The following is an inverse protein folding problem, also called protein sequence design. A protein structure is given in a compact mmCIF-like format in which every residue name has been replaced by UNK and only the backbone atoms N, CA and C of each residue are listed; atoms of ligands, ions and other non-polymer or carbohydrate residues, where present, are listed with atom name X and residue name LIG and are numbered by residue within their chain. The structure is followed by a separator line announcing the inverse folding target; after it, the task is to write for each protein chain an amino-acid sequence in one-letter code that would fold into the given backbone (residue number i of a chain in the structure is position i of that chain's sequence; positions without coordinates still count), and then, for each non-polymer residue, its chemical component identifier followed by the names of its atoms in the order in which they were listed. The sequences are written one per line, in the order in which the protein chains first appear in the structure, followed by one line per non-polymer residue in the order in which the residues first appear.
data_IF_522915915183
#
_entry.id   IF_522915915183
#
_cell.length_a   1.000
_cell.length_b   1.000
_cell.length_c   1.000
_cell.angle_alpha   90.00
_cell.angle_beta   90.00
_cell.angle_gamma   90.00
#
_symmetry.space_group_name_H-M   'P 1'
#
loop_
_entity.id
_entity.type
_entity.pdbx_description
1 polymer ?
#
# COMPACT_ATOMS: atom_id res chain seq x y z
N UNK A 1 -13.84 15.06 -11.69
CA UNK A 1 -12.90 14.02 -12.90
C UNK A 1 -13.00 12.31 -11.98
N UNK A 2 -13.31 11.21 -12.53
CA UNK A 2 -13.40 9.96 -11.88
C UNK A 2 -11.89 10.14 -11.10
N UNK A 3 -12.11 9.04 -9.95
CA UNK A 3 -10.35 9.14 -8.95
C UNK A 3 -9.96 8.11 -9.72
N UNK A 4 -8.22 8.79 -9.79
CA UNK A 4 -7.40 7.74 -10.22
C UNK A 4 -6.66 6.56 -9.79
N UNK A 5 -6.57 5.17 -9.77
CA UNK A 5 -6.23 4.39 -9.19
C UNK A 5 -4.66 5.15 -8.69
N UNK A 6 -4.42 4.98 -7.43
CA UNK A 6 -2.91 4.83 -6.83
C UNK A 6 -1.87 3.53 -6.91
N UNK A 7 -0.75 3.98 -6.84
CA UNK A 7 0.45 2.92 -7.39
C UNK A 7 0.78 2.21 -8.95
N UNK A 8 0.18 3.06 -9.99
CA UNK A 8 -0.22 2.62 -11.38
C UNK A 8 1.22 2.44 -11.92
N UNK A 9 1.82 1.08 -12.27
CA UNK A 9 3.01 1.52 -13.61
C UNK A 9 2.82 1.68 -14.46
N UNK A 10 2.43 3.02 -14.99
CA UNK A 10 2.24 3.26 -16.46
C UNK A 10 0.73 2.23 -17.11
N UNK A 11 0.89 1.64 -18.09
CA UNK A 11 -0.17 1.55 -18.83
C UNK A 11 -0.24 -0.77 -18.23
N UNK A 12 0.60 -0.92 -17.29
CA UNK A 12 0.27 -2.15 -17.26
C UNK A 12 -0.69 -2.27 -16.41
N UNK A 13 -1.86 -2.88 -16.78
CA UNK A 13 -3.07 -3.71 -16.00
C UNK A 13 -2.80 -4.63 -14.72
N UNK A 14 -1.49 -5.35 -15.57
CA UNK A 14 -1.40 -6.53 -14.46
C UNK A 14 0.79 -6.53 -14.35
N UNK A 15 0.67 -6.22 -13.01
CA UNK A 15 2.08 -6.28 -13.20
C UNK A 15 2.42 -6.69 -11.18
N UNK A 16 3.81 -6.94 -11.11
CA UNK A 16 4.89 -7.15 -10.16
C UNK A 16 6.23 -6.30 -9.88
N UNK A 17 6.31 -5.90 -8.45
CA UNK A 17 7.78 -5.22 -7.94
C UNK A 17 8.32 -5.69 -6.93
N UNK A 18 9.81 -5.78 -6.52
CA UNK A 18 10.20 -5.86 -5.60
C UNK A 18 10.56 -4.64 -4.30
N UNK A 19 10.41 -4.92 -3.30
CA UNK A 19 10.37 -3.70 -2.51
C UNK A 19 11.46 -4.04 -0.96
N UNK A 20 12.11 -3.22 -0.92
CA UNK A 20 12.89 -3.61 0.28
C UNK A 20 12.87 -2.57 1.32
N UNK A 21 12.73 -2.92 2.46
CA UNK A 21 12.83 -2.06 3.64
C UNK A 21 14.09 -2.28 4.35
N UNK A 22 14.91 -1.38 5.05
CA UNK A 22 16.19 -1.83 5.94
C UNK A 22 15.12 -0.76 7.48
N UNK A 23 14.91 -1.90 8.15
CA UNK A 23 14.77 -2.26 9.15
C UNK A 23 15.95 -2.92 10.33
N UNK A 24 16.49 -1.62 10.63
CA UNK A 24 17.59 -2.14 11.26
C UNK A 24 18.69 -2.84 10.74
N UNK A 25 19.18 -3.53 10.94
CA UNK A 25 20.15 -5.48 10.52
C UNK A 25 20.23 -5.59 9.95
N UNK A 26 18.74 -6.42 9.32
CA UNK A 26 18.21 -7.55 8.64
C UNK A 26 17.04 -6.63 7.79
N UNK A 27 17.72 -6.79 6.46
CA UNK A 27 16.02 -6.25 5.37
C UNK A 27 15.22 -7.14 5.19
N UNK A 28 14.06 -6.22 5.21
CA UNK A 28 12.88 -6.76 4.99
C UNK A 28 12.65 -6.94 3.26
N UNK A 29 12.24 -7.99 2.73
CA UNK A 29 11.86 -7.89 1.40
C UNK A 29 10.41 -8.12 1.20
N UNK A 30 9.76 -7.56 0.14
CA UNK A 30 8.41 -7.84 -0.16
C UNK A 30 8.32 -7.94 -1.96
N UNK A 31 7.55 -8.47 -2.28
CA UNK A 31 6.90 -8.77 -3.45
C UNK A 31 5.04 -8.36 -3.59
N UNK A 32 5.35 -7.42 -3.92
CA UNK A 32 3.82 -6.34 -4.57
C UNK A 32 3.52 -6.89 -6.04
N UNK A 33 2.53 -7.06 -6.09
CA UNK A 33 1.77 -7.71 -7.42
C UNK A 33 0.30 -6.88 -7.32
N UNK A 34 0.22 -6.28 -8.60
CA UNK A 34 -1.32 -5.75 -8.77
C UNK A 34 -2.01 -6.13 -9.88
N UNK A 35 -2.92 -6.96 -10.02
CA UNK A 35 -4.27 -6.16 -11.32
C UNK A 35 -5.03 -5.59 -11.12
N UNK A 36 -5.65 -4.52 -12.02
CA UNK A 36 -6.74 -4.08 -12.38
C UNK A 36 -7.97 -4.27 -13.12
N UNK A 37 -8.95 -4.29 -13.04
CA UNK A 37 -9.78 -5.07 -13.85
C UNK A 37 -11.09 -3.96 -13.98
N UNK A 38 -11.37 -3.10 -14.63
CA UNK A 38 -12.19 -1.65 -14.76
C UNK A 38 -11.75 -1.24 -13.58
N UNK A 39 -12.98 -1.29 -12.51
CA UNK A 39 -13.45 -0.35 -11.76
C UNK A 39 -12.77 -1.79 -9.97
N UNK A 40 -11.92 -2.31 -10.54
CA UNK A 40 -11.41 -2.91 -9.52
C UNK A 40 -10.14 -3.48 -9.56
N UNK A 41 -9.73 -3.88 -8.03
CA UNK A 41 -8.23 -4.05 -8.24
C UNK A 41 -7.88 -4.98 -7.49
N UNK A 42 -6.92 -5.89 -7.80
CA UNK A 42 -6.04 -7.14 -6.21
C UNK A 42 -5.03 -6.69 -6.63
N UNK A 43 -4.32 -6.45 -4.87
CA UNK A 43 -3.33 -6.31 -4.36
C UNK A 43 -2.53 -7.29 -3.63
N UNK A 44 -1.46 -8.65 -3.71
CA UNK A 44 -1.17 -9.30 -3.24
C UNK A 44 0.47 -8.65 -2.79
N UNK A 45 0.55 -8.91 -1.74
CA UNK A 45 1.79 -8.53 -0.76
C UNK A 45 2.05 -9.79 -0.22
N UNK A 46 3.47 -9.85 -0.41
CA UNK A 46 4.26 -11.51 -0.05
C UNK A 46 5.67 -10.71 0.56
N UNK A 47 5.68 -11.31 1.89
CA UNK A 47 7.17 -11.60 2.29
C UNK A 47 7.84 -12.33 1.91
N UNK A 48 9.42 -12.12 1.10
CA UNK A 48 9.94 -13.26 1.60
C UNK A 48 11.33 -13.11 2.51
N UNK A 49 11.70 -11.58 3.06
CA UNK A 49 12.21 -11.97 3.76
C UNK A 49 11.87 -11.02 4.99
N UNK A 50 12.31 -11.52 6.24
CA UNK A 50 13.47 -13.05 6.64
C UNK A 50 12.75 -14.17 6.65
N UNK A 51 13.47 -15.10 6.48
CA UNK A 51 12.56 -16.43 6.32
C UNK A 51 12.07 -16.66 7.59
N UNK A 52 12.07 -16.52 8.59
CA UNK A 52 11.28 -16.68 9.57
C UNK A 52 9.88 -16.00 9.35
N UNK A 53 9.63 -15.11 8.83
CA UNK A 53 7.98 -14.58 7.95
C UNK A 53 7.51 -15.01 6.84
N UNK A 54 8.77 -15.50 6.05
CA UNK A 54 8.67 -15.98 4.64
C UNK A 54 7.37 -16.95 4.26
N UNK A 55 6.71 -16.10 3.28
CA UNK A 55 5.63 -17.11 2.91
C UNK A 55 4.19 -16.38 3.54
N UNK A 56 4.50 -15.41 4.47
CA UNK A 56 3.69 -14.55 4.64
C UNK A 56 2.72 -13.99 3.54
N UNK A 57 1.83 -13.72 3.34
CA UNK A 57 0.95 -12.76 2.13
C UNK A 57 -0.36 -12.02 2.73
N UNK A 58 -0.73 -11.09 2.40
CA UNK A 58 -1.85 -10.08 2.03
C UNK A 58 -2.77 -10.09 0.66
N UNK A 59 -3.81 -10.39 0.50
CA UNK A 59 -4.35 -10.08 -0.31
C UNK A 59 -5.24 -8.64 -0.19
N UNK A 60 -5.96 -7.87 -0.98
CA UNK A 60 -6.53 -6.58 -1.02
C UNK A 60 -7.47 -6.48 -2.11
N UNK A 61 -8.64 -6.78 -2.08
CA UNK A 61 -9.46 -6.50 -3.19
C UNK A 61 -10.86 -5.87 -2.92
N UNK A 62 -10.11 -4.92 -4.53
CA UNK A 62 -11.03 -3.73 -4.15
C UNK A 62 -12.06 -3.79 -5.14
N UNK A 63 -13.41 -3.03 -5.19
CA UNK A 63 -14.54 -2.86 -5.93
C UNK A 63 -15.39 -1.48 -5.65
N UNK A 64 -14.58 -0.97 -6.79
CA UNK A 64 -15.03 0.68 -6.69
C UNK A 64 -16.07 0.99 -7.05
N UNK A 65 -16.69 0.49 -8.01
CA UNK A 65 -17.93 0.60 -8.13
C UNK A 65 -19.15 0.13 -6.93
N UNK A 66 -18.61 -0.85 -6.53
CA UNK A 66 -19.44 -1.42 -5.80
C UNK A 66 -19.47 -1.57 -4.14
N UNK A 67 -18.13 -0.63 -3.78
CA UNK A 67 -18.11 0.52 -2.26
C UNK A 67 -17.18 -0.99 -1.89
N UNK A 68 -16.72 -2.21 -2.54
CA UNK A 68 -16.31 -2.93 -1.14
C UNK A 68 -14.62 -2.91 -1.60
N UNK A 69 -14.02 -3.23 -0.26
CA UNK A 69 -12.85 -3.39 0.45
C UNK A 69 -12.87 -4.81 1.52
N UNK A 70 -12.30 -6.22 0.83
CA UNK A 70 -11.49 -7.09 1.45
C UNK A 70 -10.16 -7.33 1.77
N UNK A 71 -9.84 -7.48 2.48
CA UNK A 71 -8.21 -7.51 3.10
C UNK A 71 -8.42 -9.21 4.15
N UNK A 72 -7.42 -9.83 3.57
CA UNK A 72 -7.19 -11.09 3.74
C UNK A 72 -5.35 -11.32 4.10
N UNK A 73 -5.01 -11.88 5.18
CA UNK A 73 -4.28 -12.05 5.60
C UNK A 73 -3.68 -13.57 5.72
N UNK A 74 -2.38 -14.18 5.75
CA UNK A 74 -1.82 -15.32 5.97
C UNK A 74 -0.62 -15.38 6.69
N UNK A 75 -0.47 -15.80 7.83
CA UNK A 75 1.34 -16.40 8.53
C UNK A 75 1.32 -17.74 8.10
N UNK A 76 2.72 -18.12 8.31
CA UNK A 76 2.55 -19.77 7.79
C UNK A 76 2.30 -20.18 9.47
N UNK A 77 2.22 -19.74 10.65
CA UNK A 77 1.60 -20.40 11.70
C UNK A 77 0.38 -20.46 11.81
N UNK A 78 -0.58 -20.10 10.60
CA UNK A 78 -2.03 -20.03 10.83
C UNK A 78 -2.91 -21.06 9.68
N UNK A 79 -3.51 -21.74 10.48
CA UNK A 79 -4.53 -23.31 9.93
C UNK A 79 -4.75 -22.99 7.90
N UNK A 80 -5.22 -21.43 8.18
CA UNK A 80 -5.62 -20.46 6.65
C UNK A 80 -5.50 -19.17 6.72
N UNK A 81 -5.80 -18.57 5.45
CA UNK A 81 -5.78 -17.11 6.04
C UNK A 81 -6.88 -16.65 6.19
N UNK A 82 -6.93 -15.27 6.70
CA UNK A 82 -8.26 -14.69 7.70
C UNK A 82 -8.25 -13.72 7.23
N UNK A 83 -9.54 -12.96 7.28
CA UNK A 83 -10.10 -11.92 6.56
C UNK A 83 -9.58 -10.78 7.78
N UNK A 84 -9.29 -9.60 7.20
CA UNK A 84 -9.03 -8.49 8.24
C UNK A 84 -10.19 -7.64 8.49
N UNK A 85 -10.96 -7.61 10.09
CA UNK A 85 -11.80 -6.25 10.27
C UNK A 85 -11.73 -5.41 10.10
N UNK A 86 -12.75 -4.49 9.43
CA UNK A 86 -12.78 -3.09 8.97
C UNK A 86 -11.75 -2.15 9.91
N UNK A 87 -12.05 -2.42 11.25
CA UNK A 87 -11.36 -1.48 12.11
C UNK A 87 -9.54 -1.62 12.30
N UNK A 88 -8.96 -3.16 11.85
CA UNK A 88 -7.70 -3.24 11.55
C UNK A 88 -7.39 -2.73 10.33
N UNK A 89 -8.15 -2.42 9.01
CA UNK A 89 -7.77 -2.14 7.86
C UNK A 89 -7.10 -0.31 7.89
N UNK A 90 -7.69 -0.08 9.08
CA UNK A 90 -6.40 1.33 9.55
C UNK A 90 -5.84 1.19 9.81
N UNK A 91 -5.15 0.47 10.30
CA UNK A 91 -3.54 -0.04 11.19
C UNK A 91 -2.56 -0.26 10.23
N UNK A 92 -1.19 -0.54 10.81
CA UNK A 92 -0.07 -1.24 9.91
C UNK A 92 -0.39 -2.70 9.29
N UNK A 93 0.50 -2.72 8.65
CA UNK A 93 0.92 -4.41 8.25
C UNK A 93 1.03 -5.00 9.27
N UNK A 94 1.21 -6.31 9.50
CA UNK A 94 2.13 -7.00 10.40
C UNK A 94 3.65 -6.70 10.37
N UNK A 95 4.53 -6.16 11.53
CA UNK A 95 6.28 -5.93 11.52
C UNK A 95 6.12 -5.07 10.29
N UNK A 96 5.37 -4.09 9.59
CA UNK A 96 5.95 -2.75 9.23
C UNK A 96 5.17 -1.77 9.76
N UNK A 97 5.72 -0.53 9.45
CA UNK A 97 5.38 0.85 9.73
C UNK A 97 4.30 1.09 8.44
N UNK A 98 4.00 0.46 7.17
CA UNK A 98 3.46 0.92 6.24
C UNK A 98 2.04 0.32 7.09
N UNK A 99 0.68 0.60 5.99
CA UNK A 99 -0.24 0.06 6.47
C UNK A 99 -1.02 -0.28 5.33
N UNK A 100 -2.74 -0.85 5.60
CA UNK A 100 -3.40 -1.59 4.49
C UNK A 100 -4.06 -0.33 3.70
N UNK A 101 -4.14 0.56 4.07
CA UNK A 101 -4.54 1.65 3.48
C UNK A 101 -3.51 2.47 1.99
N UNK A 102 -2.37 2.37 2.71
CA UNK A 102 -1.19 2.85 1.41
C UNK A 102 -0.83 1.77 0.30
N UNK A 103 -1.31 0.41 0.65
CA UNK A 103 -1.31 -0.54 -0.58
C UNK A 103 -3.33 -0.41 -1.64
N UNK A 104 -4.07 0.66 -0.85
CA UNK A 104 -5.16 0.44 -1.49
C UNK A 104 -5.05 0.97 -3.20
N UNK A 105 -5.28 0.78 -4.06
CA UNK A 105 -5.85 1.45 -5.60
C UNK A 105 -6.81 2.56 -5.30
N UNK A 106 -7.44 2.64 -4.37
CA UNK A 106 -8.04 4.06 -4.17
C UNK A 106 -8.88 4.57 -2.55
N UNK A 107 -9.47 5.27 -2.24
CA UNK A 107 -9.83 5.58 -1.42
C UNK A 107 -10.89 4.41 -0.32
N UNK A 108 -10.88 4.06 0.89
CA UNK A 108 -11.18 2.66 1.11
C UNK A 108 -13.25 3.71 1.72
N UNK A 109 -13.78 1.96 1.31
CA UNK A 109 -15.45 2.46 0.90
C UNK A 109 -16.40 3.30 2.32
N UNK A 110 -15.43 3.19 3.41
CA UNK A 110 -15.86 3.30 5.16
C UNK A 110 -15.18 4.56 5.00
N UNK A 111 -14.75 4.77 4.18
CA UNK A 111 -14.22 6.92 4.58
C UNK A 111 -15.00 7.47 4.27
N UNK A 112 -15.95 8.09 4.95
CA UNK A 112 -16.86 9.36 5.09
C UNK A 112 -15.68 10.89 4.61
N UNK A 113 -16.91 11.62 3.87
CA UNK A 113 -16.32 12.80 3.33
C UNK A 113 -16.12 13.94 4.47
N UNK A 114 -15.02 14.90 4.18
CA UNK A 114 -14.97 15.60 5.27
C UNK A 114 -15.97 17.06 4.95
N UNK A 115 -16.53 17.62 5.93
CA UNK A 115 -17.11 18.81 5.82
C UNK A 115 -16.09 19.81 5.16
N UNK A 116 -16.89 20.54 3.93
CA UNK A 116 -16.25 21.63 3.40
C UNK A 116 -15.44 22.71 4.45
N UNK A 117 -15.63 23.07 5.68
CA UNK A 117 -14.79 24.03 6.55
C UNK A 117 -13.76 23.43 6.87
N UNK A 118 -12.74 21.72 6.94
CA UNK A 118 -12.23 21.55 7.41
C UNK A 118 -10.49 21.90 7.00
N UNK A 119 -10.10 22.96 7.01
CA UNK A 119 -8.83 22.94 6.79
C UNK A 119 -7.56 21.73 6.72
N UNK A 120 -7.07 21.16 5.54
CA UNK A 120 -6.36 19.96 6.24
C UNK A 120 -4.80 20.80 5.43
N UNK A 121 -4.05 20.19 6.30
CA UNK A 121 -2.17 20.77 6.46
C UNK A 121 -1.66 19.43 5.93
N UNK A 122 -1.12 19.32 4.57
CA UNK A 122 0.06 18.70 3.85
C UNK A 122 1.62 19.20 4.10
N UNK A 123 1.44 20.49 4.52
CA UNK A 123 3.05 20.99 4.80
C UNK A 123 3.90 19.65 4.66
N UNK A 124 3.32 19.26 5.83
CA UNK A 124 4.47 17.57 5.95
C UNK A 124 4.55 16.73 4.91
N UNK A 125 3.84 16.75 3.83
CA UNK A 125 4.31 15.55 2.57
C UNK A 125 5.49 15.91 2.08
N UNK A 126 6.00 17.83 2.16
CA UNK A 126 7.48 17.91 1.18
C UNK A 126 6.96 17.72 0.04
N UNK A 127 5.81 17.47 -0.65
CA UNK A 127 5.37 17.48 -2.38
C UNK A 127 5.41 18.97 -2.13
N UNK A 128 5.90 19.70 -3.60
CA UNK A 128 5.85 21.13 -4.18
C UNK A 128 4.73 21.34 -4.46
N UNK A 129 3.19 21.95 -3.95
CA UNK A 129 1.80 21.99 -4.68
C UNK A 129 0.99 20.61 -4.52
N UNK A 130 1.13 20.29 -3.73
CA UNK A 130 0.31 19.16 -3.39
C UNK A 130 -0.70 19.70 -2.88
N UNK A 131 -2.58 19.42 -2.82
CA UNK A 131 -3.62 19.46 -2.63
C UNK A 131 -4.45 18.56 -1.80
N UNK A 132 -4.62 18.67 -0.28
CA UNK A 132 -5.36 18.09 0.59
C UNK A 132 -6.58 17.98 0.28
N UNK A 133 -6.72 16.34 0.60
CA UNK A 133 -8.22 15.92 0.43
C UNK A 133 -8.55 14.93 1.67
N UNK A 134 -9.06 15.31 2.76
CA UNK A 134 -8.95 14.62 4.27
C UNK A 134 -10.50 13.89 4.02
N UNK A 135 -10.69 12.84 5.22
CA UNK A 135 -11.32 12.00 5.07
C UNK A 135 -12.19 11.54 6.78
N UNK A 136 -13.47 11.23 6.95
CA UNK A 136 -13.40 10.98 8.07
C UNK A 136 -13.19 9.74 8.13
N UNK A 137 -12.50 8.82 9.59
CA UNK A 137 -12.96 7.39 9.88
C UNK A 137 -14.58 6.86 9.66
N UNK A 138 -14.44 5.64 9.41
CA UNK A 138 -16.18 4.76 9.78
C UNK A 138 -16.57 5.02 11.21
N UNK A 139 -18.04 4.89 11.65
CA UNK A 139 -18.15 5.11 13.20
C UNK A 139 -17.61 4.27 13.90
N UNK A 140 -17.29 2.80 13.43
CA UNK A 140 -16.57 1.93 13.64
C UNK A 140 -14.96 2.15 14.15
N UNK A 141 -14.47 3.63 14.27
CA UNK A 141 -13.30 4.08 14.47
C UNK A 141 -13.11 5.79 14.80
N UNK A 142 -14.25 6.13 16.05
CA UNK A 142 -14.55 7.90 16.20
C UNK A 142 -13.50 8.10 15.98
N UNK A 143 -12.74 9.52 15.36
CA UNK A 143 -11.58 10.55 15.64
C UNK A 143 -10.92 10.04 14.78
N UNK A 144 -11.22 9.39 14.04
CA UNK A 144 -9.95 8.47 12.60
C UNK A 144 -10.17 9.83 11.73
N UNK A 145 -8.96 10.09 10.98
CA UNK A 145 -9.05 10.68 10.27
C UNK A 145 -8.11 10.80 9.13
N UNK A 146 -8.06 10.60 7.65
CA UNK A 146 -7.22 10.28 7.25
C UNK A 146 -6.98 11.60 5.80
N UNK A 147 -5.95 11.76 5.84
CA UNK A 147 -5.50 13.08 5.10
C UNK A 147 -4.53 12.78 3.89
N UNK A 148 -4.82 13.34 2.71
CA UNK A 148 -3.85 12.79 1.83
C UNK A 148 -3.34 14.50 0.87
N UNK A 149 -2.26 14.20 0.65
CA UNK A 149 -1.54 15.04 -0.37
C UNK A 149 -1.63 14.51 -1.88
N UNK A 150 -2.35 15.08 -2.57
CA UNK A 150 -2.45 14.44 -3.73
C UNK A 150 -2.46 15.51 -4.68
N UNK A 151 -0.77 14.88 -5.97
CA UNK A 151 -0.13 16.24 -7.03
C UNK A 151 -1.23 16.00 -7.90
N UNK A 152 -1.52 17.69 -8.17
CA UNK A 152 -2.43 18.22 -8.84
C UNK A 152 -2.51 17.58 -10.33
N UNK A 153 -0.94 17.40 -10.48
CA UNK A 153 -0.93 17.62 -12.01
C UNK A 153 -1.39 15.98 -12.30
N UNK A 154 -0.81 14.68 -11.58
CA UNK A 154 -0.97 13.32 -12.19
C UNK A 154 -2.51 12.79 -11.37
N UNK A 155 -3.02 13.67 -10.25
CA UNK A 155 -3.85 13.00 -9.80
C UNK A 155 -3.84 11.91 -8.57
N UNK A 156 -2.50 11.83 -8.10
CA UNK A 156 -1.73 10.91 -7.62
C UNK A 156 -1.37 11.32 -6.24
N UNK A 157 -1.90 10.23 -5.46
CA UNK A 157 -1.80 10.19 -3.62
C UNK A 157 0.02 10.31 -3.71
N UNK A 158 0.48 11.29 -3.09
CA UNK A 158 2.29 11.69 -2.91
C UNK A 158 2.14 11.05 -1.04
N UNK A 159 1.48 11.60 -0.50
CA UNK A 159 1.66 11.45 1.11
C UNK A 159 0.26 11.20 1.49
N UNK A 160 0.21 9.95 2.80
CA UNK A 160 -1.08 9.74 3.24
C UNK A 160 -0.45 10.27 5.11
N UNK A 161 -1.69 10.94 5.95
CA UNK A 161 -1.60 10.70 7.36
C UNK A 161 -2.41 10.08 7.86
N UNK A 162 -2.42 9.56 8.50
CA UNK A 162 -3.71 8.47 9.74
C UNK A 162 -3.59 9.12 11.08
N UNK A 163 -4.49 9.87 11.00
CA UNK A 163 -4.49 10.50 12.57
C UNK A 163 -5.55 9.99 13.15
N UNK A 164 -5.47 10.14 14.73
CA UNK A 164 -6.69 9.62 15.57
C UNK A 164 -6.39 10.68 16.65
N UNK A 165 -8.07 11.23 17.13
CA UNK A 165 -8.38 12.42 17.65
C UNK A 165 -7.39 13.34 17.78
N UNK A 166 -6.97 13.74 16.41
CA UNK A 166 -6.27 14.80 16.15
C UNK A 166 -4.47 14.62 16.43
N UNK A 167 -4.20 13.40 16.80
CA UNK A 167 -2.87 12.53 16.54
C UNK A 167 -2.40 12.01 15.56
N UNK A 168 -1.44 12.41 14.82
CA UNK A 168 -0.78 11.66 14.00
C UNK A 168 -0.38 10.28 14.13
N UNK A 169 -0.76 8.90 13.81
CA UNK A 169 -0.62 7.63 14.64
C UNK A 169 1.03 7.43 13.12
N UNK A 170 0.53 7.96 12.29
CA UNK A 170 1.34 6.93 10.81
C UNK A 170 1.19 8.03 9.96
N UNK A 171 1.76 8.57 9.21
CA UNK A 171 2.77 9.19 7.77
C UNK A 171 3.36 8.95 6.96
N UNK A 172 2.73 8.26 5.68
CA UNK A 172 3.88 7.41 4.81
C UNK A 172 3.76 8.78 3.90
N UNK A 173 4.58 8.95 2.91
CA UNK A 173 5.05 9.40 1.49
C UNK A 173 6.10 9.24 0.83
N UNK A 174 5.92 9.65 -0.61
CA UNK A 174 6.85 9.46 -1.45
C UNK A 174 8.23 10.38 -1.25
N UNK A 175 9.38 9.77 -1.20
CA UNK A 175 10.79 10.67 -1.10
C UNK A 175 11.46 10.57 -2.41
N UNK A 176 11.07 9.68 -3.38
CA UNK A 176 11.50 9.68 -4.62
C UNK A 176 10.52 9.24 -5.77
N UNK A 177 10.18 9.69 -6.55
CA UNK A 177 8.98 9.46 -7.41
C UNK A 177 10.02 8.34 -8.68
N UNK A 178 9.30 7.23 -9.36
CA UNK A 178 9.83 6.65 -10.07
C UNK A 178 9.41 6.18 -11.66
N UNK A 179 9.56 5.70 -12.57
CA UNK A 179 9.10 5.27 -13.80
C UNK A 179 8.80 3.94 -13.69
N UNK A 180 7.39 3.17 -14.37
CA UNK A 180 6.56 4.52 -15.25
C UNK A 180 5.66 5.08 -14.30
N UNK A 181 4.97 5.29 -13.00
CA UNK A 181 4.65 5.79 -12.13
C UNK A 181 4.80 5.61 -10.72
N UNK A 182 5.43 4.23 -10.86
CA UNK A 182 5.77 3.75 -9.35
C UNK A 182 6.91 4.55 -8.25
N UNK A 183 6.48 5.29 -7.72
CA UNK A 183 7.16 5.21 -6.54
C UNK A 183 8.79 4.67 -6.41
N UNK A 184 9.79 4.75 -6.67
CA UNK A 184 11.21 4.77 -6.50
C UNK A 184 11.48 4.29 -4.75
N UNK A 185 11.02 5.36 -3.86
CA UNK A 185 11.44 5.17 -2.25
C UNK A 185 10.28 6.14 -2.00
N UNK A 186 9.67 5.03 -0.88
CA UNK A 186 8.62 6.03 0.05
C UNK A 186 9.45 6.29 1.75
N UNK A 187 8.69 7.04 2.09
CA UNK A 187 9.22 7.06 3.55
C UNK A 187 7.75 6.81 4.48
N UNK A 188 8.24 6.13 5.54
CA UNK A 188 6.96 6.03 6.65
C UNK A 188 7.68 6.54 7.88
N UNK A 189 6.60 7.02 8.30
CA UNK A 189 7.28 7.36 9.88
C UNK A 189 5.84 7.51 11.10
N UNK A 190 6.18 6.68 11.73
CA UNK A 190 5.03 7.00 13.01
C UNK A 190 5.96 8.20 14.08
N UNK A 191 5.15 8.87 14.48
CA UNK A 191 5.98 9.85 15.99
C UNK A 191 5.95 9.26 17.09
N UNK A 192 5.62 7.99 17.48
CA UNK A 192 6.26 7.14 18.59
C UNK A 192 6.98 6.17 18.28
N UNK A 193 7.61 5.76 16.72
CA UNK A 193 8.73 4.69 16.43
C UNK A 193 9.87 5.33 16.50
N UNK A 194 10.52 6.16 16.95
CA UNK A 194 11.16 7.07 16.29
C UNK A 194 12.11 7.50 15.07
N UNK A 195 12.96 6.79 14.34
CA UNK A 195 13.28 7.34 12.62
C UNK A 195 12.58 6.80 12.11
N UNK A 196 12.37 7.26 10.46
CA UNK A 196 11.66 6.70 9.50
C UNK A 196 11.77 5.54 9.04
N UNK A 197 10.50 5.02 8.43
CA UNK A 197 11.16 3.48 7.76
C UNK A 197 11.42 3.83 6.29
N UNK A 198 12.36 3.62 5.32
CA UNK A 198 12.67 3.67 3.79
C UNK A 198 12.12 2.42 3.89
N UNK A 199 11.15 2.53 2.31
CA UNK A 199 11.42 1.71 1.44
C UNK A 199 11.54 1.31 0.27
N UNK A 200 12.64 0.45 -0.77
CA UNK A 200 13.26 1.04 -1.87
C UNK A 200 12.81 0.17 -2.64
N UNK A 201 12.48 -0.15 -3.79
CA UNK A 201 11.35 -0.42 -5.15
C UNK A 201 12.98 -0.80 -5.40
N UNK A 202 13.12 -2.69 -6.18
CA UNK A 202 14.05 -3.04 -6.37
C UNK A 202 13.82 -3.47 -7.68
N UNK A 203 13.41 -2.15 -8.64
CA UNK A 203 13.91 -2.51 -10.24
C UNK A 203 12.53 -2.39 -10.80
N UNK A 204 12.18 -2.09 -11.74
CA UNK A 204 11.08 -1.85 -12.67
C UNK A 204 10.10 -2.85 -12.66
N UNK A 205 8.81 -2.27 -12.56
CA UNK A 205 7.76 -3.56 -12.23
C UNK A 205 7.95 -4.09 -13.92
N UNK A 206 7.23 -5.43 -13.34
CA UNK A 206 7.30 -6.65 -14.62
C UNK A 206 6.17 -7.06 -14.91
N UNK A 207 5.58 -6.67 -16.11
CA UNK A 207 4.35 -7.12 -16.60
C UNK A 207 4.02 -9.06 -16.23
N UNK A 208 2.61 -9.10 -15.58
CA UNK A 208 2.50 -10.45 -14.94
C UNK A 208 1.51 -10.57 -15.74
N UNK A 209 1.22 -12.12 -16.40
CA UNK A 209 -0.22 -13.13 -17.04
C UNK A 209 -1.40 -12.39 -15.95
N UNK A 210 -2.42 -11.77 -16.19
CA UNK A 210 -3.52 -11.75 -15.71
C UNK A 210 -3.96 -12.75 -14.60
N UNK A 211 -4.26 -14.34 -15.21
CA UNK A 211 -4.67 -15.48 -15.23
C UNK A 211 -3.47 -15.73 -13.30
N UNK A 212 -2.49 -15.55 -13.39
CA UNK A 212 -1.63 -15.74 -12.36
C UNK A 212 -2.31 -15.11 -11.19
N UNK A 213 -2.84 -14.49 -11.30
CA UNK A 213 -3.79 -13.59 -9.81
C UNK A 213 -4.67 -14.39 -9.41
N UNK A 214 -5.68 -15.28 -10.16
CA UNK A 214 -6.59 -16.40 -9.99
C UNK A 214 -5.91 -17.54 -9.24
N UNK A 215 -4.67 -18.16 -9.60
CA UNK A 215 -4.42 -19.01 -8.72
C UNK A 215 -4.06 -18.70 -7.28
N UNK A 216 -3.45 -20.01 -6.82
CA UNK A 216 -2.81 -20.05 -5.75
C UNK A 216 -1.86 -18.91 -5.30
N UNK A 217 -1.41 -18.22 -4.27
CA UNK A 217 -0.11 -17.26 -3.89
C UNK A 217 0.85 -17.90 -4.33
N UNK A 218 1.72 -19.00 -4.06
CA UNK A 218 2.79 -19.41 -4.49
C UNK A 218 3.26 -19.31 -6.67
N UNK A 219 2.14 -19.12 -7.37
CA UNK A 219 2.06 -19.44 -8.48
C UNK A 219 2.68 -17.97 -8.68
N UNK A 220 2.03 -16.79 -8.05
CA UNK A 220 2.72 -15.64 -8.85
C UNK A 220 3.84 -15.66 -8.04
N UNK A 221 4.33 -15.94 -6.76
CA UNK A 221 5.59 -15.82 -6.56
C UNK A 221 6.39 -16.53 -7.85
N UNK A 222 6.28 -17.54 -8.31
CA UNK A 222 6.89 -18.39 -9.04
C UNK A 222 7.12 -17.83 -10.66
N UNK A 223 6.04 -17.39 -10.96
CA UNK A 223 6.17 -16.13 -11.95
C UNK A 223 7.20 -15.10 -11.85
N UNK A 224 6.76 -14.32 -10.73
CA UNK A 224 7.90 -13.07 -10.56
C UNK A 224 9.54 -13.62 -10.17
N UNK A 225 9.56 -14.42 -9.07
CA UNK A 225 10.68 -14.97 -8.67
C UNK A 225 12.05 -15.09 -10.57
N UNK A 226 11.29 -15.40 -11.36
CA UNK A 226 12.35 -15.19 -12.58
C UNK A 226 12.94 -14.24 -13.46
N UNK A 227 11.83 -13.29 -13.36
CA UNK A 227 11.77 -11.80 -13.56
C UNK A 227 12.22 -10.60 -12.57
N UNK A 228 12.47 -10.51 -11.23
CA UNK A 228 12.81 -9.42 -10.72
C UNK A 228 14.30 -10.66 -10.04
N UNK A 229 15.40 -10.06 -10.65
CA UNK A 229 17.03 -11.05 -9.89
C UNK A 229 16.78 -10.65 -8.68
N UNK A 230 16.84 -9.15 -8.05
CA UNK A 230 16.97 -9.09 -6.56
C UNK A 230 16.05 -9.37 -5.44
N UNK A 231 15.15 -10.57 -6.41
CA UNK A 231 14.00 -11.47 -5.19
C UNK A 231 14.34 -12.89 -5.44
N UNK A 232 15.35 -13.25 -6.21
CA UNK A 232 15.93 -14.10 -6.23
C UNK A 232 16.65 -14.83 -4.66
N UNK A 233 16.00 -16.13 -4.19
CA UNK A 233 17.05 -16.60 -3.14
C UNK A 233 18.53 -16.34 -3.06
N UNK A 234 19.16 -16.14 -2.26
CA UNK A 234 20.64 -15.90 -1.52
C UNK A 234 20.69 -17.51 -1.96
N UNK A 235 21.52 -18.01 -3.01
CA UNK A 235 22.34 -19.18 -3.03
C UNK A 235 22.82 -19.66 -2.28
#
# INVERSE_FOLDING_TARGET
MPERPFLTAGPLTAFAFGVESALGRRPLRYLVARRFTGDTALTCLYVLEPEQLAGTYLTISEDRAGGDCQVWTYVPTMRRAVRIVERHVFGCLPLTQVGYLDLMAWRHPALGDVPEDREADVSWSGWPGAEARCYLGPASMPGLTVTEAVDPVSGTVVARSVDRRGVPERRWQVLEPGPPELPARIGVRRPDAGAATEFRRLGDPVEIPEGVFDEEPRALWDAVGGRIPALAPAR
#
